data_IF_439617430476
#
_entry.id   IF_439617430476
#
_cell.length_a   1.000
_cell.length_b   1.000
_cell.length_c   1.000
_cell.angle_alpha   90.00
_cell.angle_beta   90.00
_cell.angle_gamma   90.00
#
_symmetry.space_group_name_H-M   'P 1'
#
loop_
_entity.id
_entity.type
_entity.pdbx_description
1 polymer ?
#
# COMPACT_ATOMS: atom_id res chain seq x y z
N UNK A 1 70.61 30.23 -21.48
CA UNK A 1 69.03 30.56 -22.53
C UNK A 1 68.76 29.90 -23.52
N UNK A 2 67.59 28.98 -22.65
CA UNK A 2 67.01 27.94 -22.98
C UNK A 2 65.75 28.49 -23.22
N UNK A 3 64.62 28.55 -24.49
CA UNK A 3 63.71 28.77 -24.77
C UNK A 3 62.57 27.41 -24.65
N UNK A 4 61.65 28.07 -24.04
CA UNK A 4 60.44 27.28 -24.00
C UNK A 4 59.74 27.21 -24.79
N UNK A 5 59.84 25.92 -25.59
CA UNK A 5 58.33 26.12 -26.71
C UNK A 5 57.27 25.94 -26.20
N UNK A 6 56.29 26.84 -26.47
CA UNK A 6 54.51 26.80 -26.50
C UNK A 6 54.10 25.93 -27.16
N UNK A 7 53.32 24.80 -26.65
CA UNK A 7 52.88 24.13 -27.63
C UNK A 7 51.08 24.75 -27.98
N UNK A 8 51.01 25.13 -28.97
CA UNK A 8 49.82 25.45 -29.45
C UNK A 8 48.61 24.81 -29.13
N UNK A 9 47.53 25.13 -28.06
CA UNK A 9 46.57 24.74 -27.77
C UNK A 9 45.36 24.30 -29.14
N UNK A 10 45.37 23.37 -29.55
CA UNK A 10 44.17 23.42 -30.66
C UNK A 10 42.96 23.90 -30.54
N UNK A 11 42.44 24.49 -31.17
CA UNK A 11 41.02 25.41 -31.00
C UNK A 11 39.82 23.44 -31.19
N UNK A 12 40.10 22.65 -31.78
CA UNK A 12 39.51 21.18 -31.46
C UNK A 12 39.36 20.78 -30.58
N UNK A 13 40.56 20.68 -29.55
CA UNK A 13 40.72 20.13 -28.23
C UNK A 13 39.93 20.87 -26.93
N UNK A 14 39.50 22.24 -27.25
CA UNK A 14 38.84 23.20 -26.50
C UNK A 14 37.14 22.86 -26.26
N UNK A 15 36.84 22.60 -28.24
CA UNK A 15 35.70 22.19 -27.89
C UNK A 15 35.33 20.99 -28.32
N UNK A 16 35.83 20.08 -27.88
CA UNK A 16 36.17 18.52 -27.25
C UNK A 16 35.41 18.76 -25.86
N UNK A 17 36.33 19.30 -25.42
CA UNK A 17 36.47 19.59 -23.46
C UNK A 17 35.41 20.37 -22.80
N UNK A 18 34.72 21.59 -23.85
CA UNK A 18 33.32 21.79 -23.40
C UNK A 18 32.40 20.91 -23.81
N UNK A 19 31.88 20.44 -24.90
CA UNK A 19 31.36 19.43 -25.63
C UNK A 19 31.07 18.24 -24.49
N UNK A 20 32.38 17.53 -24.07
CA UNK A 20 32.31 16.42 -23.36
C UNK A 20 31.63 17.24 -21.91
N UNK A 21 32.09 18.39 -21.56
CA UNK A 21 31.64 19.20 -19.97
C UNK A 21 29.78 19.10 -20.03
N UNK A 22 29.02 19.68 -21.26
CA UNK A 22 28.21 19.76 -21.43
C UNK A 22 27.02 18.69 -21.19
N UNK A 23 27.67 17.87 -21.88
CA UNK A 23 27.36 16.40 -21.56
C UNK A 23 26.98 15.26 -20.43
N UNK A 24 28.32 15.49 -19.71
CA UNK A 24 28.14 15.34 -18.26
C UNK A 24 27.00 16.06 -17.56
N UNK A 25 27.32 17.09 -17.28
CA UNK A 25 26.09 18.06 -16.66
C UNK A 25 24.79 18.01 -16.90
N UNK A 26 24.35 17.55 -18.43
CA UNK A 26 23.58 17.50 -18.75
C UNK A 26 23.05 15.78 -18.13
N UNK A 27 23.93 14.77 -17.91
CA UNK A 27 23.50 13.47 -17.66
C UNK A 27 23.57 13.51 -16.35
N UNK A 28 24.51 14.40 -15.65
CA UNK A 28 24.31 14.38 -13.81
C UNK A 28 23.02 15.39 -13.67
N UNK A 29 22.54 16.49 -14.17
CA UNK A 29 21.35 16.87 -14.45
C UNK A 29 20.17 15.91 -14.15
N UNK A 30 20.37 15.31 -15.08
CA UNK A 30 19.48 14.32 -15.57
C UNK A 30 19.42 12.74 -14.53
N UNK A 31 20.24 12.48 -14.38
CA UNK A 31 20.42 11.90 -12.87
C UNK A 31 19.93 12.12 -11.71
N UNK A 32 20.11 13.51 -11.52
CA UNK A 32 19.57 14.34 -10.24
C UNK A 32 18.36 14.00 -10.26
N UNK A 33 17.61 14.56 -11.23
CA UNK A 33 16.11 14.57 -11.53
C UNK A 33 15.72 13.42 -11.36
N UNK A 34 16.28 12.29 -11.73
CA UNK A 34 15.29 10.86 -11.98
C UNK A 34 15.63 10.59 -10.07
N UNK A 35 16.87 10.54 -9.91
CA UNK A 35 16.89 9.98 -8.65
C UNK A 35 16.27 10.53 -7.45
N UNK A 36 15.87 11.98 -7.77
CA UNK A 36 15.51 12.98 -6.52
C UNK A 36 13.70 13.07 -6.46
N UNK A 37 13.34 13.08 -8.36
CA UNK A 37 12.00 13.14 -8.41
C UNK A 37 11.62 11.93 -8.93
N UNK A 38 12.09 10.99 -9.24
CA UNK A 38 11.45 9.50 -8.99
C UNK A 38 12.04 8.59 -8.01
N UNK A 39 11.93 8.49 -7.06
CA UNK A 39 12.59 7.51 -5.98
C UNK A 39 11.76 6.30 -6.54
N UNK A 40 12.70 5.43 -7.11
CA UNK A 40 12.71 4.06 -7.47
C UNK A 40 12.15 2.99 -6.08
N UNK A 41 12.78 3.28 -4.83
CA UNK A 41 12.35 2.85 -3.76
C UNK A 41 10.81 2.67 -2.99
N UNK A 42 9.76 2.10 -3.23
CA UNK A 42 8.35 1.63 -3.05
C UNK A 42 8.45 1.25 -1.63
N UNK A 43 7.29 1.80 -0.96
CA UNK A 43 6.89 0.84 0.54
C UNK A 43 7.06 -0.78 0.33
N UNK A 44 7.36 -1.63 1.04
CA UNK A 44 6.59 -2.70 0.69
C UNK A 44 5.55 -3.26 1.20
N UNK A 45 4.97 -4.48 0.41
CA UNK A 45 3.92 -4.51 1.03
C UNK A 45 3.57 -5.26 2.37
N UNK A 46 2.35 -4.47 2.58
CA UNK A 46 1.66 -4.91 3.81
C UNK A 46 1.64 -6.48 4.42
N UNK A 47 2.42 -6.52 5.44
CA UNK A 47 2.80 -8.15 6.36
C UNK A 47 3.19 -7.99 7.55
N UNK A 48 2.32 -9.05 8.26
CA UNK A 48 2.38 -9.51 9.58
C UNK A 48 4.17 -9.18 9.68
N UNK A 49 4.74 -8.59 10.63
CA UNK A 49 6.17 -8.25 11.22
C UNK A 49 6.25 -9.73 11.59
N UNK A 50 7.37 -10.16 10.99
CA UNK A 50 8.15 -11.67 11.30
C UNK A 50 8.88 -11.41 12.72
N UNK A 51 8.37 -10.23 13.76
CA UNK A 51 8.64 -10.42 14.84
C UNK A 51 8.40 -11.53 15.98
N UNK A 52 9.62 -12.71 16.17
CA UNK A 52 9.01 -12.91 17.62
C UNK A 52 8.14 -13.95 17.42
N UNK A 53 7.74 -15.42 18.04
CA UNK A 53 6.57 -16.01 18.02
C UNK A 53 5.97 -15.58 19.26
N UNK A 54 4.45 -14.82 18.95
CA UNK A 54 3.70 -13.88 19.89
C UNK A 54 3.50 -15.32 21.04
N UNK A 55 3.41 -15.01 22.22
CA UNK A 55 3.31 -16.23 23.54
C UNK A 55 1.79 -16.55 22.88
N UNK A 56 1.31 -17.85 23.73
CA UNK A 56 0.30 -18.10 23.30
C UNK A 56 -0.80 -17.41 24.50
N UNK A 57 -1.92 -17.23 23.91
CA UNK A 57 -3.07 -16.66 24.41
C UNK A 57 -3.35 -17.44 25.93
N UNK A 58 -3.38 -16.48 26.95
CA UNK A 58 -3.64 -17.03 27.85
C UNK A 58 -4.93 -17.75 28.54
N UNK A 59 -4.79 -18.51 29.16
CA UNK A 59 -5.52 -19.57 29.55
C UNK A 59 -6.76 -18.93 30.66
N UNK A 60 -8.00 -18.29 30.22
CA UNK A 60 -9.15 -17.62 30.56
C UNK A 60 -9.33 -15.99 30.32
N UNK A 61 -8.33 -16.16 28.68
CA UNK A 61 -8.29 -14.68 27.99
C UNK A 61 -10.10 -14.73 27.43
N UNK A 62 -10.81 -14.05 27.46
CA UNK A 62 -11.96 -13.70 26.34
C UNK A 62 -11.94 -13.16 25.38
N UNK A 63 -11.95 -13.46 23.77
CA UNK A 63 -12.67 -13.15 22.78
C UNK A 63 -13.97 -12.22 22.74
N UNK A 64 -14.91 -13.16 23.42
CA UNK A 64 -15.89 -12.55 23.18
C UNK A 64 -16.50 -10.87 23.54
N UNK A 65 -16.98 -10.68 22.37
CA UNK A 65 -17.65 -9.26 22.83
C UNK A 65 -17.13 -8.34 21.57
N UNK A 66 -16.83 -6.74 22.00
CA UNK A 66 -16.62 -5.68 20.46
C UNK A 66 -15.21 -5.23 20.42
N UNK A 67 -14.53 -5.28 19.29
CA UNK A 67 -13.39 -4.95 19.41
C UNK A 67 -13.39 -3.67 17.82
N UNK A 68 -12.73 -2.97 18.35
CA UNK A 68 -11.94 -1.46 17.51
C UNK A 68 -11.21 -1.26 17.16
N UNK A 69 -10.69 -0.75 15.94
CA UNK A 69 -9.67 -0.28 15.11
C UNK A 69 -8.26 0.39 16.46
N UNK A 70 -7.41 -0.25 16.29
CA UNK A 70 -6.13 0.40 17.48
C UNK A 70 -5.28 1.00 15.89
N UNK A 71 -4.43 1.98 17.17
CA UNK A 71 -3.23 2.82 16.53
C UNK A 71 -2.26 1.72 15.73
N UNK A 72 -2.01 2.57 14.76
CA UNK A 72 -0.88 1.64 14.12
C UNK A 72 -1.97 0.20 12.50
N UNK A 73 -2.79 0.48 12.83
CA UNK A 73 -3.66 -0.02 11.76
C UNK A 73 -3.23 1.28 10.45
N UNK A 74 -3.22 0.05 8.86
CA UNK A 74 -2.69 0.78 7.59
C UNK A 74 -3.75 -0.22 7.14
N UNK A 75 -4.45 0.79 5.89
CA UNK A 75 -5.15 0.50 4.59
C UNK A 75 -4.43 1.59 3.30
N UNK A 76 -4.57 0.89 2.27
CA UNK A 76 -3.88 1.54 1.20
C UNK A 76 -4.40 0.77 -0.06
N UNK A 77 -3.62 1.52 -0.89
CA UNK A 77 -3.35 0.81 -2.41
C UNK A 77 -1.98 0.57 -3.11
N UNK A 78 -2.05 -0.36 -3.77
CA UNK A 78 -0.57 -0.56 -4.39
C UNK A 78 -0.85 -0.56 -5.92
N UNK A 79 -0.62 -0.07 -7.03
CA UNK A 79 -0.84 0.01 -8.42
C UNK A 79 0.89 0.33 -9.02
N UNK A 80 0.89 -0.60 -10.19
CA UNK A 80 2.26 -0.96 -10.98
C UNK A 80 2.21 0.79 -12.03
N UNK A 81 2.98 1.33 -11.74
CA UNK A 81 2.77 2.57 -12.88
C UNK A 81 4.26 2.58 -13.79
N UNK A 82 4.08 3.03 -14.88
CA UNK A 82 5.03 3.33 -16.23
C UNK A 82 5.08 4.65 -16.24
N UNK A 83 6.38 5.14 -16.45
CA UNK A 83 6.41 6.08 -16.96
C UNK A 83 6.95 6.48 -18.13
N UNK A 84 6.63 6.89 -19.16
CA UNK A 84 6.82 6.83 -20.67
C UNK A 84 7.83 6.81 -21.34
N UNK A 85 8.77 7.71 -20.39
CA UNK A 85 10.36 7.82 -21.02
C UNK A 85 11.05 6.89 -20.36
N UNK A 86 10.45 6.31 -19.20
CA UNK A 86 11.64 4.89 -18.08
C UNK A 86 11.28 3.59 -18.96
N UNK A 87 12.22 3.29 -18.94
CA UNK A 87 12.03 1.70 -19.31
C UNK A 87 11.60 0.54 -17.70
N UNK A 88 12.11 1.34 -16.73
CA UNK A 88 11.43 0.44 -15.52
C UNK A 88 10.11 0.52 -14.91
N UNK A 89 9.33 0.13 -14.80
CA UNK A 89 8.47 0.43 -14.06
C UNK A 89 8.41 0.24 -12.44
N UNK A 90 7.59 0.95 -11.56
CA UNK A 90 7.63 1.39 -10.11
C UNK A 90 6.30 1.05 -9.24
N UNK A 91 5.78 0.93 -8.01
CA UNK A 91 5.22 0.92 -7.56
C UNK A 91 4.02 1.77 -6.95
N UNK A 92 3.45 2.82 -7.20
CA UNK A 92 3.09 3.43 -6.71
C UNK A 92 1.78 3.34 -5.66
N UNK A 93 2.37 3.99 -4.17
CA UNK A 93 1.86 2.80 -3.26
C UNK A 93 1.28 4.39 -2.66
N UNK A 94 -0.14 4.14 -1.67
CA UNK A 94 -0.57 5.34 -1.43
C UNK A 94 -1.04 4.50 0.02
N UNK A 95 -1.08 4.64 1.65
CA UNK A 95 -1.83 4.54 2.93
C UNK A 95 -2.02 5.36 3.53
N UNK A 96 -3.25 5.30 4.34
CA UNK A 96 -4.09 6.00 5.30
C UNK A 96 -3.99 5.32 6.90
N UNK A 97 -3.90 6.10 7.66
CA UNK A 97 -4.12 5.10 9.44
C UNK A 97 -5.91 5.51 9.47
N UNK A 98 -6.78 6.93 8.98
CA UNK A 98 -8.06 6.67 9.09
C UNK A 98 -8.45 6.11 8.53
N UNK A 99 -9.16 4.98 9.71
CA UNK A 99 -9.73 3.98 9.65
C UNK A 99 -10.72 3.81 10.60
N UNK A 100 -11.50 3.72 10.55
CA UNK A 100 -12.78 3.23 11.71
C UNK A 100 -13.55 1.83 11.96
N UNK A 101 -14.05 1.11 12.85
CA UNK A 101 -14.97 -0.08 12.67
C UNK A 101 -14.46 -0.77 13.38
N UNK A 102 -15.47 -1.87 13.38
CA UNK A 102 -15.67 -2.78 14.70
C UNK A 102 -15.60 -4.47 14.37
N UNK A 103 -15.34 -5.36 15.14
CA UNK A 103 -15.69 -6.69 14.60
C UNK A 103 -16.13 -6.75 16.12
N UNK A 104 -17.38 -7.85 16.21
CA UNK A 104 -17.77 -8.87 17.32
C UNK A 104 -17.07 -10.02 17.30
N UNK A 105 -17.40 -10.81 18.28
CA UNK A 105 -16.50 -12.04 18.54
C UNK A 105 -17.30 -12.82 19.32
N UNK A 106 -17.34 -13.82 18.52
CA UNK A 106 -18.30 -14.88 20.10
C UNK A 106 -16.98 -16.08 20.11
N UNK A 107 -17.39 -16.45 21.68
CA UNK A 107 -16.13 -17.55 21.97
C UNK A 107 -16.83 -18.49 22.67
N UNK A 108 -16.38 -19.96 22.92
CA UNK A 108 -17.65 -21.10 23.08
C UNK A 108 -15.97 -21.57 23.81
N UNK A 109 -15.42 -22.05 24.87
CA UNK A 109 -13.76 -22.83 25.09
C UNK A 109 -13.21 -22.09 24.32
N UNK A 110 -12.54 -22.81 23.92
CA UNK A 110 -11.04 -22.43 22.51
C UNK A 110 -11.72 -22.31 21.31
N UNK A 111 -13.14 -22.29 20.70
CA UNK A 111 -13.50 -21.61 19.97
C UNK A 111 -14.37 -20.41 19.22
N UNK A 112 -13.13 -19.29 18.77
CA UNK A 112 -13.29 -18.23 18.41
C UNK A 112 -13.88 -18.02 16.90
N UNK A 113 -14.93 -17.14 17.18
CA UNK A 113 -15.20 -16.92 15.84
C UNK A 113 -16.03 -15.41 15.69
N UNK A 114 -15.43 -14.53 14.37
CA UNK A 114 -15.86 -12.95 14.39
C UNK A 114 -17.39 -13.78 13.68
N UNK A 115 -18.31 -12.71 14.11
CA UNK A 115 -19.83 -12.66 14.02
C UNK A 115 -20.09 -11.83 12.79
N UNK A 116 -19.67 -10.57 13.62
CA UNK A 116 -19.66 -9.33 12.40
C UNK A 116 -18.27 -8.72 12.39
N UNK A 117 -18.13 -8.00 11.40
CA UNK A 117 -17.02 -7.06 10.85
C UNK A 117 -17.61 -5.81 9.97
N UNK A 118 -17.04 -4.62 10.61
CA UNK A 118 -17.44 -3.38 9.35
C UNK A 118 -16.27 -2.63 9.68
N UNK A 119 -15.73 -2.18 8.40
CA UNK A 119 -14.63 -0.90 8.96
C UNK A 119 -14.65 0.38 7.31
N UNK A 120 -13.78 0.91 7.71
CA UNK A 120 -14.57 2.06 6.90
C UNK A 120 -13.19 2.60 6.92
N UNK A 121 -12.60 3.20 6.08
CA UNK A 121 -10.87 3.80 5.53
C UNK A 121 -11.66 5.29 4.86
N UNK A 122 -11.23 6.05 5.30
CA UNK A 122 -11.45 7.80 4.49
C UNK A 122 -10.20 7.88 3.50
N UNK A 123 -10.67 7.67 2.16
CA UNK A 123 -9.41 7.46 0.83
C UNK A 123 -9.12 8.69 0.91
N UNK A 124 -9.35 9.90 1.33
CA UNK A 124 -9.11 11.41 1.20
C UNK A 124 -7.95 11.77 2.20
N UNK A 125 -7.63 10.91 2.82
CA UNK A 125 -6.14 10.65 3.87
C UNK A 125 -5.05 9.56 3.57
N UNK A 126 -5.48 9.39 2.06
CA UNK A 126 -4.27 8.62 1.46
C UNK A 126 -3.22 9.02 1.43
N UNK A 127 -1.82 8.84 1.84
CA UNK A 127 -0.80 9.15 1.24
C UNK A 127 0.32 8.60 0.82
N UNK A 128 1.28 9.22 -0.37
CA UNK A 128 1.89 8.34 -1.19
C UNK A 128 3.34 9.08 -1.06
N UNK A 129 4.19 8.89 -1.11
CA UNK A 129 5.70 9.61 -1.29
C UNK A 129 5.62 10.37 -2.46
N UNK A 130 4.02 10.86 -3.21
CA UNK A 130 4.30 12.01 -4.27
C UNK A 130 3.05 12.80 -4.08
N UNK A 131 3.46 14.02 -3.77
CA UNK A 131 2.52 15.08 -3.80
C UNK A 131 1.60 15.09 -4.68
N UNK A 132 2.18 15.54 -6.17
CA UNK A 132 0.98 15.26 -7.17
C UNK A 132 0.12 13.87 -7.75
N UNK A 133 0.81 13.29 -7.14
CA UNK A 133 -0.17 11.35 -7.27
C UNK A 133 -1.19 11.65 -6.18
N UNK A 134 -0.90 12.45 -5.06
CA UNK A 134 -2.04 12.60 -3.88
C UNK A 134 -2.91 13.56 -4.28
N UNK A 135 -2.76 14.59 -5.33
CA UNK A 135 -3.55 15.59 -6.17
C UNK A 135 -4.82 14.65 -6.84
N UNK A 136 -3.87 13.94 -7.83
CA UNK A 136 -4.48 13.23 -9.13
C UNK A 136 -5.23 12.35 -8.30
N UNK A 137 -5.20 11.01 -7.42
CA UNK A 137 -6.08 10.34 -6.86
C UNK A 137 -7.64 11.02 -6.72
N UNK A 138 -7.58 12.23 -6.03
CA UNK A 138 -8.73 13.08 -5.84
C UNK A 138 -9.97 12.86 -6.91
N UNK A 139 -9.33 13.18 -8.35
CA UNK A 139 -9.84 13.40 -9.33
C UNK A 139 -9.61 12.37 -10.13
N UNK A 140 -8.74 11.07 -10.37
CA UNK A 140 -8.63 10.19 -11.43
C UNK A 140 -8.41 9.11 -10.62
N UNK A 141 -8.83 7.91 -11.16
CA UNK A 141 -9.15 6.61 -10.39
C UNK A 141 -9.60 6.38 -9.40
N UNK A 142 -9.35 6.80 -8.13
CA UNK A 142 -10.10 6.68 -6.63
C UNK A 142 -10.78 7.51 -6.91
N UNK A 143 -10.47 8.96 -7.35
CA UNK A 143 -11.92 10.07 -7.49
C UNK A 143 -12.14 10.54 -5.80
N UNK A 144 -11.57 10.03 -4.56
CA UNK A 144 -11.61 10.22 -3.25
C UNK A 144 -12.47 11.09 -2.90
N UNK A 145 -12.28 12.44 -3.65
CA UNK A 145 -13.05 13.53 -3.76
C UNK A 145 -14.65 13.43 -3.91
N UNK A 146 -14.89 12.93 -4.63
CA UNK A 146 -15.86 12.29 -4.76
C UNK A 146 -16.68 11.10 -4.09
N UNK A 147 -15.71 9.89 -3.67
CA UNK A 147 -15.92 8.92 -3.84
C UNK A 147 -15.16 8.66 -1.89
N UNK A 148 -14.82 9.36 -1.44
CA UNK A 148 -13.95 9.62 -0.02
C UNK A 148 -14.36 8.58 1.01
N UNK A 149 -14.98 7.80 0.77
CA UNK A 149 -15.15 6.20 2.01
C UNK A 149 -14.92 4.74 1.31
N UNK A 150 -14.03 3.83 1.23
CA UNK A 150 -13.88 3.13 1.23
C UNK A 150 -14.56 1.88 2.51
N UNK A 151 -15.50 0.66 2.17
CA UNK A 151 -15.37 -0.06 2.94
C UNK A 151 -15.50 -1.64 3.30
N UNK A 152 -15.79 -2.00 4.20
CA UNK A 152 -15.59 -3.45 4.33
C UNK A 152 -17.03 -3.96 5.23
N UNK A 153 -17.38 -4.90 5.07
CA UNK A 153 -18.20 -5.44 5.79
C UNK A 153 -18.37 -6.95 5.66
N UNK A 154 -18.13 -7.37 6.23
CA UNK A 154 -18.10 -9.38 6.44
C UNK A 154 -19.66 -9.70 6.17
N UNK A 155 -19.01 -10.90 5.63
CA UNK A 155 -20.69 -11.11 4.76
C UNK A 155 -21.13 -12.56 5.45
N UNK A 156 -20.81 -13.13 6.66
CA UNK A 156 -20.94 -14.44 7.29
C UNK A 156 -20.12 -14.79 8.46
N UNK A 157 -20.52 -15.27 9.32
CA UNK A 157 -19.98 -15.28 10.37
C UNK A 157 -18.55 -16.59 9.97
N UNK A 158 -17.29 -16.18 10.83
CA UNK A 158 -15.85 -16.70 9.90
C UNK A 158 -15.25 -17.41 11.44
N UNK A 159 -14.80 -18.52 11.67
CA UNK A 159 -14.11 -18.83 12.50
C UNK A 159 -12.86 -18.96 12.66
N UNK A 160 -12.30 -18.87 13.48
CA UNK A 160 -10.49 -18.42 13.72
C UNK A 160 -10.00 -19.87 14.07
N UNK A 161 -9.11 -20.35 13.45
CA UNK A 161 -8.45 -21.78 13.87
C UNK A 161 -7.94 -21.49 15.06
N UNK A 162 -7.91 -22.56 15.88
CA UNK A 162 -7.31 -22.99 17.37
C UNK A 162 -6.05 -22.61 17.03
N UNK A 163 -5.37 -22.82 15.76
CA UNK A 163 -3.52 -22.50 16.27
C UNK A 163 -3.83 -21.31 16.18
N UNK A 164 -4.41 -20.26 16.08
CA UNK A 164 -4.11 -18.73 16.12
C UNK A 164 -4.32 -18.65 17.59
N UNK A 165 -4.87 -19.24 18.27
CA UNK A 165 -4.68 -18.75 20.51
C UNK A 165 -3.37 -19.90 20.40
N UNK A 166 -2.57 -19.99 19.67
CA UNK A 166 -1.21 -20.56 20.14
C UNK A 166 -0.06 -19.82 19.70
N UNK A 167 -0.32 -18.31 19.68
CA UNK A 167 0.67 -17.59 18.57
C UNK A 167 0.97 -17.93 17.43
N UNK A 168 0.33 -18.77 16.78
CA UNK A 168 0.91 -18.52 15.55
C UNK A 168 -0.12 -17.95 14.26
N UNK A 169 0.82 -17.88 13.45
CA UNK A 169 -0.01 -16.88 11.96
C UNK A 169 -0.96 -18.16 11.30
N UNK A 170 -1.86 -17.90 11.19
CA UNK A 170 -2.86 -18.40 10.44
C UNK A 170 -3.48 -17.65 9.47
N UNK A 171 -3.80 -18.21 7.79
CA UNK A 171 -3.92 -17.99 7.16
C UNK A 171 -5.61 -18.45 6.83
N UNK A 172 -6.36 -17.96 6.90
CA UNK A 172 -7.57 -17.75 5.96
C UNK A 172 -8.39 -17.02 4.94
N UNK A 173 -9.32 -17.32 4.82
CA UNK A 173 -10.36 -16.93 3.28
C UNK A 173 -11.52 -15.60 3.97
N UNK A 174 -11.03 -14.50 3.40
CA UNK A 174 -12.38 -14.09 4.33
C UNK A 174 -13.30 -13.39 3.43
N UNK A 175 -14.47 -13.73 3.29
CA UNK A 175 -15.68 -13.34 2.39
C UNK A 175 -16.43 -12.06 2.98
N UNK A 176 -16.47 -11.25 2.43
CA UNK A 176 -16.71 -9.76 2.33
C UNK A 176 -17.71 -9.09 1.20
N UNK A 177 -18.56 -7.76 1.59
CA UNK A 177 -18.80 -6.70 0.37
C UNK A 177 -17.71 -5.66 1.04
N UNK A 178 -17.16 -5.30 -0.41
CA UNK A 178 -16.03 -4.11 -0.41
C UNK A 178 -17.30 -3.26 -1.44
N UNK A 179 -17.01 -2.08 -0.96
CA UNK A 179 -17.52 -0.53 -1.51
C UNK A 179 -16.85 0.32 -1.40
N UNK A 180 -16.13 0.56 -3.07
CA UNK A 180 -14.88 0.94 -3.32
C UNK A 180 -15.48 2.22 -4.15
N UNK A 181 -15.42 3.36 -4.29
CA UNK A 181 -15.81 4.21 -5.30
C UNK A 181 -16.91 4.32 -5.78
N UNK A 182 -18.06 3.93 -4.67
CA UNK A 182 -19.24 4.05 -4.88
C UNK A 182 -19.41 2.75 -5.67
N UNK A 183 -19.24 1.22 -5.86
CA UNK A 183 -19.33 0.11 -6.48
C UNK A 183 -19.13 -1.33 -5.28
N UNK A 184 -20.07 -1.95 -5.04
CA UNK A 184 -20.25 -2.83 -4.07
C UNK A 184 -19.66 -3.96 -4.64
N UNK A 185 -18.85 -4.94 -4.12
CA UNK A 185 -18.56 -6.08 -4.58
C UNK A 185 -18.24 -7.31 -3.51
N UNK A 186 -18.84 -8.42 -4.11
CA UNK A 186 -18.48 -9.64 -2.65
C UNK A 186 -17.51 -10.24 -3.04
N UNK A 187 -16.14 -10.04 -2.27
CA UNK A 187 -15.54 -10.77 -2.85
C UNK A 187 -14.47 -11.72 -1.80
N UNK A 188 -13.71 -12.51 -1.86
CA UNK A 188 -12.73 -13.51 -0.43
C UNK A 188 -11.43 -13.06 -0.43
N UNK A 189 -10.63 -12.41 0.15
CA UNK A 189 -9.57 -11.93 0.43
C UNK A 189 -8.83 -12.94 1.13
N UNK A 190 -7.30 -13.24 0.68
CA UNK A 190 -6.84 -14.05 1.75
C UNK A 190 -5.93 -13.18 3.28
N UNK A 191 -6.33 -13.38 4.57
CA UNK A 191 -5.71 -12.55 5.40
C UNK A 191 -4.68 -13.95 6.23
N UNK A 192 -4.21 -13.21 6.52
CA UNK A 192 -2.95 -13.44 7.61
C UNK A 192 -3.57 -13.02 8.70
N UNK A 193 -3.66 -13.80 10.12
CA UNK A 193 -3.92 -12.98 11.15
C UNK A 193 -2.91 -13.63 12.27
N UNK A 194 -2.66 -12.77 13.24
CA UNK A 194 -2.38 -13.37 14.23
C UNK A 194 -3.17 -12.71 15.73
N UNK A 195 -2.89 -13.42 16.47
CA UNK A 195 -4.13 -13.35 17.76
C UNK A 195 -3.05 -13.23 19.29
N UNK A 196 -2.85 -12.08 19.73
CA UNK A 196 -2.49 -11.78 20.96
C UNK A 196 -3.56 -12.12 21.94
N UNK A 197 -2.89 -11.73 23.39
CA UNK A 197 -4.09 -11.34 24.96
C UNK A 197 -4.90 -10.33 24.73
N UNK A 198 -4.47 -9.15 24.02
CA UNK A 198 -4.43 -8.18 23.90
C UNK A 198 -4.88 -7.44 22.49
N UNK A 199 -4.44 -8.17 21.33
CA UNK A 199 -4.82 -7.62 19.80
C UNK A 199 -4.82 -8.77 18.70
N UNK A 200 -6.00 -8.00 18.27
CA UNK A 200 -5.80 -9.08 16.78
C UNK A 200 -5.31 -8.42 15.61
N UNK A 201 -4.08 -8.95 14.89
CA UNK A 201 -3.68 -8.15 13.66
C UNK A 201 -3.82 -9.30 12.66
N UNK A 202 -4.61 -8.34 11.39
CA UNK A 202 -5.14 -8.86 10.14
C UNK A 202 -4.72 -8.16 9.53
N UNK A 203 -4.28 -8.97 7.95
CA UNK A 203 -3.15 -7.96 7.30
C UNK A 203 -3.79 -9.02 5.58
N UNK A 204 -3.81 -8.45 5.09
CA UNK A 204 -4.46 -8.97 3.87
C UNK A 204 -4.07 -8.02 2.16
N UNK A 205 -4.44 -8.52 0.83
CA UNK A 205 -4.84 -7.99 0.05
C UNK A 205 -5.59 -8.57 -1.06
N UNK A 206 -6.30 -7.31 -1.65
CA UNK A 206 -7.02 -7.51 -3.01
C UNK A 206 -6.53 -7.23 -4.27
N UNK A 207 -6.57 -7.67 -4.83
CA UNK A 207 -6.43 -7.38 -6.35
C UNK A 207 -7.34 -7.90 -7.46
N UNK A 208 -7.56 -6.24 -8.18
CA UNK A 208 -9.03 -6.23 -9.33
C UNK A 208 -8.50 -5.50 -9.95
N UNK A 209 -9.31 -5.87 -11.56
CA UNK A 209 -9.14 -4.56 -12.54
C UNK A 209 -9.83 -3.93 -12.18
N UNK A 210 -9.71 -2.41 -12.26
CA UNK A 210 -10.27 -1.32 -12.12
C UNK A 210 -11.95 -1.37 -12.84
N UNK A 211 -12.19 -1.56 -13.60
CA UNK A 211 -13.05 -1.37 -14.27
C UNK A 211 -14.50 -2.70 -13.18
N UNK A 212 -13.82 -3.54 -12.23
CA UNK A 212 -14.75 -4.23 -11.25
C UNK A 212 -15.16 -3.17 -10.18
N UNK A 213 -14.70 -2.04 -9.57
CA UNK A 213 -15.64 -1.01 -9.04
C UNK A 213 -15.61 0.03 -9.69
N UNK A 214 -16.00 -0.30 -11.40
CA UNK A 214 -16.63 1.26 -12.17
C UNK A 214 -15.07 2.40 -11.99
N UNK A 215 -14.14 2.18 -12.28
CA UNK A 215 -12.56 2.70 -12.35
C UNK A 215 -12.47 3.00 -13.69
N UNK A 216 -11.60 3.35 -13.72
CA UNK A 216 -10.42 3.81 -14.90
C UNK A 216 -9.21 4.00 -14.19
N UNK A 217 -8.25 3.18 -14.98
CA UNK A 217 -6.90 2.98 -15.00
C UNK A 217 -6.65 4.51 -15.34
N UNK A 218 -5.59 5.04 -14.34
CA UNK A 218 -5.08 6.56 -14.23
C UNK A 218 -4.25 6.58 -15.44
N UNK A 219 -4.49 7.83 -16.27
CA UNK A 219 -3.12 8.06 -17.17
C UNK A 219 -3.13 9.63 -17.53
N UNK A 220 -2.18 10.22 -17.69
CA UNK A 220 -1.89 11.51 -17.16
C UNK A 220 -0.65 11.46 -18.24
N UNK A 221 -1.71 12.82 -19.40
CA UNK A 221 -0.41 12.78 -20.41
C UNK A 221 -0.17 12.10 -21.04
N UNK A 222 -0.13 10.76 -20.76
CA UNK A 222 0.64 9.57 -22.06
C UNK A 222 1.84 9.87 -21.08
N UNK A 223 2.27 10.16 -20.92
CA UNK A 223 4.01 10.29 -19.84
C UNK A 223 3.63 9.40 -18.61
N UNK A 224 2.67 9.14 -17.64
CA UNK A 224 2.17 8.22 -16.77
C UNK A 224 0.97 7.35 -17.08
N UNK A 225 1.29 6.05 -16.89
CA UNK A 225 0.34 4.74 -16.92
C UNK A 225 0.04 4.04 -16.11
N UNK A 226 -0.91 3.46 -15.20
CA UNK A 226 -0.86 2.49 -14.53
C UNK A 226 -1.73 1.03 -14.82
N UNK A 227 -0.80 -0.31 -14.72
CA UNK A 227 -1.64 -1.23 -15.32
C UNK A 227 -2.95 -1.50 -15.33
N UNK A 228 -3.61 -2.69 -15.91
CA UNK A 228 -5.22 -2.35 -15.79
C UNK A 228 -5.46 -2.73 -14.52
N UNK A 229 -4.76 -3.39 -13.21
CA UNK A 229 -5.51 -3.89 -12.10
C UNK A 229 -4.42 -2.94 -10.54
N UNK A 230 -5.26 -3.14 -9.78
CA UNK A 230 -5.17 -2.02 -8.56
C UNK A 230 -5.31 -3.73 -7.31
N UNK A 231 -4.18 -3.16 -6.50
CA UNK A 231 -4.12 -3.79 -5.18
C UNK A 231 -4.68 -3.02 -4.00
N UNK A 232 -5.64 -2.94 -3.14
CA UNK A 232 -6.13 -2.87 -1.93
C UNK A 232 -5.02 -3.71 -1.00
N UNK A 233 -4.16 -3.52 0.03
CA UNK A 233 -4.20 -3.63 0.98
C UNK A 233 -4.24 -3.24 2.39
N UNK A 234 -4.28 -3.95 3.35
CA UNK A 234 -4.55 -3.48 4.82
C UNK A 234 -3.33 -4.10 5.72
N UNK A 235 -3.31 -3.54 6.80
CA UNK A 235 -2.77 -3.95 7.91
C UNK A 235 -3.88 -3.69 9.23
N UNK A 236 -4.38 -4.29 9.82
CA UNK A 236 -5.81 -4.14 10.97
C UNK A 236 -5.76 -4.81 11.98
N UNK A 237 -5.14 -3.78 13.26
CA UNK A 237 -5.15 -3.85 14.36
C UNK A 237 -6.18 -3.95 14.90
N UNK A 238 -6.89 -4.55 15.99
CA UNK A 238 -8.12 -4.59 16.44
C UNK A 238 -7.76 -4.75 18.23
N UNK A 239 -8.29 -4.17 19.17
CA UNK A 239 -7.92 -4.20 20.68
C UNK A 239 -9.62 -4.26 20.64
N UNK A 240 -9.78 -4.41 22.01
CA UNK A 240 -11.08 -4.79 23.32
C UNK A 240 -11.79 -3.73 23.45
N UNK A 241 -13.18 -3.36 22.83
CA UNK A 241 -13.79 -2.00 22.99
C UNK A 241 -13.63 -1.84 24.57
#
# INVERSE_FOLDING_TARGET
>A
MARALSRPRTKRGALLAVGGSVVVVAVLGFLFIYFVLFPTSSPKPLSLSSSAAVAPVSSGTTFAGRWTIATGSLAGYRVREKLGFLPAESDAVGRTSAITGTATFAQSGRAVSARAASFSVDVLKLKSNEAMRDQHIQTIGIQSATYPTATFRLSSPLGLPASALNGNVVHISVTGVFTIHGASRRETVPVEIRVSNSEIQAVGSLTFPWSEFNMTAPSVGGFVSVTNRATMEFDLRLRRA
#
